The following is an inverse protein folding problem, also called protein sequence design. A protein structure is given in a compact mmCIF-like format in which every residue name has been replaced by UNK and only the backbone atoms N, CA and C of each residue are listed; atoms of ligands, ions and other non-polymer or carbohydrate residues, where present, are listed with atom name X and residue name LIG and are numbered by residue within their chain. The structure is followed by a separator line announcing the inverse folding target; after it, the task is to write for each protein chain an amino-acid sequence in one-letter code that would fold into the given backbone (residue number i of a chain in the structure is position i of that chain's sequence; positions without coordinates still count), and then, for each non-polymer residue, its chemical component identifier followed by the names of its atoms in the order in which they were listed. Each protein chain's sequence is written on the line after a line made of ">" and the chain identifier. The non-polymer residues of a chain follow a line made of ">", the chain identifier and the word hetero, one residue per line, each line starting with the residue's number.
data_IF_106530032422
#
_entry.id   IF_106530032422
#
_cell.length_a   1.000
_cell.length_b   1.000
_cell.length_c   1.000
_cell.angle_alpha   90.00
_cell.angle_beta   90.00
_cell.angle_gamma   90.00
#
_symmetry.space_group_name_H-M   'P 1'
#
loop_
_entity.id
_entity.type
_entity.pdbx_description
1 polymer ?
#
# COMPACT_ATOMS: atom_id res chain seq x y z
N UNK A 1 9.80 14.01 -1.86
CA UNK A 1 9.76 12.76 -1.14
C UNK A 1 8.25 13.73 -0.37
N UNK A 2 7.30 12.41 -0.03
CA UNK A 2 6.04 12.55 0.61
C UNK A 2 6.48 13.27 2.38
N UNK A 3 7.56 12.76 2.43
CA UNK A 3 8.31 12.65 4.21
C UNK A 3 9.69 13.43 3.86
N UNK A 4 9.75 13.97 5.30
CA UNK A 4 11.23 14.62 5.34
C UNK A 4 12.24 13.54 5.42
N UNK A 5 13.58 13.56 5.34
CA UNK A 5 14.46 12.28 5.45
C UNK A 5 14.53 11.31 3.83
N UNK A 6 14.53 10.24 3.86
CA UNK A 6 14.82 9.60 2.46
C UNK A 6 13.74 8.43 2.32
N UNK A 7 13.60 7.59 1.13
CA UNK A 7 12.73 6.54 0.92
C UNK A 7 13.40 5.57 -0.13
N UNK A 8 12.96 4.36 -0.06
CA UNK A 8 12.78 3.65 -1.20
C UNK A 8 12.35 3.29 -1.97
N UNK A 9 12.23 3.22 -3.08
CA UNK A 9 11.21 3.03 -4.49
C UNK A 9 11.32 2.06 -5.27
N UNK A 10 10.19 0.90 -5.14
CA UNK A 10 10.25 -0.30 -5.41
C UNK A 10 9.62 -0.44 -6.77
N UNK A 11 10.35 -0.53 -7.40
CA UNK A 11 9.51 -0.71 -9.15
C UNK A 11 9.47 -2.32 -10.22
N UNK A 12 8.57 -2.21 -10.54
CA UNK A 12 9.00 -2.97 -11.66
C UNK A 12 8.86 -3.34 -13.05
N UNK A 13 9.25 -3.44 -13.88
CA UNK A 13 8.89 -3.12 -15.25
C UNK A 13 8.54 -1.60 -15.49
N UNK A 14 9.15 -0.66 -14.81
CA UNK A 14 9.16 0.89 -15.11
C UNK A 14 7.91 1.26 -13.98
N UNK A 15 6.79 0.08 -13.54
CA UNK A 15 5.68 0.91 -12.92
C UNK A 15 6.34 0.49 -11.43
N UNK A 16 5.58 1.56 -10.77
CA UNK A 16 5.94 1.83 -9.09
C UNK A 16 5.46 0.83 -8.64
N UNK A 17 6.01 0.11 -7.57
CA UNK A 17 5.24 -1.01 -6.43
C UNK A 17 4.82 -0.42 -5.59
N UNK A 18 5.63 0.25 -4.61
CA UNK A 18 5.76 0.86 -3.49
C UNK A 18 7.19 1.46 -3.20
N UNK A 19 6.57 3.32 -2.53
CA UNK A 19 7.42 3.89 -1.86
C UNK A 19 7.53 3.15 -0.42
N UNK A 20 8.78 3.21 0.36
CA UNK A 20 9.10 2.92 1.42
C UNK A 20 9.67 3.95 2.51
N UNK A 21 9.29 4.50 3.26
CA UNK A 21 9.59 5.87 4.31
C UNK A 21 10.39 5.42 5.30
N UNK A 22 10.91 5.30 6.09
CA UNK A 22 11.95 4.39 7.20
C UNK A 22 11.73 5.84 8.27
N UNK A 23 11.44 4.84 9.57
CA UNK A 23 10.82 5.71 10.57
C UNK A 23 11.83 5.26 11.88
N UNK A 24 11.92 5.58 12.96
CA UNK A 24 12.11 4.56 14.25
C UNK A 24 11.66 3.83 14.41
N UNK A 25 11.53 2.77 14.77
CA UNK A 25 11.27 1.08 14.85
C UNK A 25 10.11 0.77 14.26
N UNK A 26 9.56 1.52 12.78
CA UNK A 26 8.81 0.86 12.16
C UNK A 26 9.42 1.74 10.38
N UNK A 27 8.14 0.94 9.69
CA UNK A 27 8.09 2.60 8.38
C UNK A 27 6.84 2.69 8.05
N UNK A 28 6.93 3.44 7.12
CA UNK A 28 5.78 3.79 5.68
C UNK A 28 5.69 3.44 4.81
N UNK A 29 4.81 2.71 4.29
CA UNK A 29 4.65 2.44 2.34
C UNK A 29 3.44 2.85 1.97
N UNK A 30 3.86 3.57 0.73
CA UNK A 30 2.47 3.88 0.03
C UNK A 30 3.14 3.07 -1.05
N UNK A 31 1.93 2.39 -1.26
CA UNK A 31 1.30 1.03 -1.76
C UNK A 31 0.16 1.47 -2.87
N UNK A 32 0.59 1.60 -3.82
CA UNK A 32 -0.56 2.22 -5.36
C UNK A 32 -1.53 0.96 -5.66
N UNK A 33 -2.91 0.93 -5.38
CA UNK A 33 -4.09 0.10 -5.99
C UNK A 33 -4.80 0.63 -7.19
N UNK A 34 -4.90 -0.14 -8.82
CA UNK A 34 -5.13 0.31 -9.51
C UNK A 34 -6.61 -0.10 -9.76
N UNK A 35 -6.82 0.57 -10.23
CA UNK A 35 -8.55 0.51 -10.91
C UNK A 35 -8.78 -0.76 -11.15
N UNK A 36 -8.02 -1.27 -11.59
CA UNK A 36 -8.11 -2.16 -13.00
C UNK A 36 -7.83 -3.28 -12.38
N UNK A 37 -8.15 -3.50 -10.89
CA UNK A 37 -8.05 -4.84 -10.09
C UNK A 37 -8.75 -4.82 -9.10
N UNK A 38 -9.54 -3.71 -9.29
CA UNK A 38 -10.44 -3.27 -8.20
C UNK A 38 -11.45 -4.57 -7.21
N UNK A 39 -12.07 -5.21 -8.38
CA UNK A 39 -12.90 -6.18 -7.76
C UNK A 39 -11.98 -7.45 -7.15
N UNK A 40 -10.40 -7.84 -7.28
CA UNK A 40 -10.33 -8.75 -6.70
C UNK A 40 -9.84 -8.17 -5.55
N UNK A 41 -9.01 -6.84 -5.49
CA UNK A 41 -8.72 -5.99 -4.36
C UNK A 41 -9.60 -5.97 -3.43
N UNK A 42 -11.27 -5.52 -3.84
CA UNK A 42 -12.15 -5.19 -3.11
C UNK A 42 -12.43 -6.70 -2.09
N UNK A 43 -12.58 -7.93 -2.89
CA UNK A 43 -12.58 -9.20 -2.36
C UNK A 43 -11.21 -9.37 -1.41
N UNK A 44 -9.98 -8.93 -1.84
CA UNK A 44 -9.08 -9.10 -0.56
C UNK A 44 -8.77 -8.07 0.58
N UNK A 45 -9.24 -6.88 0.22
CA UNK A 45 -9.64 -6.27 1.65
C UNK A 45 -10.52 -6.68 2.64
N UNK A 46 -11.70 -7.64 2.14
CA UNK A 46 -12.19 -8.12 3.19
C UNK A 46 -11.59 -8.99 4.01
N UNK A 47 -10.51 -9.91 3.58
CA UNK A 47 -9.80 -10.90 4.71
C UNK A 47 -8.79 -10.28 5.42
N UNK A 48 -8.49 -8.53 5.10
CA UNK A 48 -6.80 -7.95 6.07
C UNK A 48 -7.25 -7.37 7.13
N UNK A 49 -6.58 -7.32 7.67
CA UNK A 49 -7.02 -6.46 9.46
C UNK A 49 -7.78 -5.34 9.04
N UNK A 50 -8.07 -5.08 10.72
CA UNK A 50 -9.19 -3.89 10.15
C UNK A 50 -8.07 -1.99 9.98
N UNK A 51 -6.66 -2.45 10.10
CA UNK A 51 -6.50 -1.25 9.74
C UNK A 51 -6.09 -0.84 8.53
N UNK A 52 -5.96 -1.84 7.62
CA UNK A 52 -5.69 -1.85 6.33
C UNK A 52 -7.16 -1.68 5.17
N UNK A 53 -8.28 -2.63 5.82
CA UNK A 53 -9.46 -2.52 5.57
C UNK A 53 -9.77 -0.68 5.85
N UNK A 54 -9.85 -0.02 7.21
CA UNK A 54 -9.79 1.10 7.58
C UNK A 54 -9.11 2.32 6.51
N UNK A 55 -8.14 2.05 6.15
CA UNK A 55 -7.05 3.37 5.32
C UNK A 55 -7.73 2.74 3.99
N UNK A 56 -7.91 1.56 3.26
CA UNK A 56 -8.44 1.16 1.98
C UNK A 56 -10.34 2.04 2.21
N UNK A 57 -10.57 1.77 2.98
CA UNK A 57 -11.88 2.26 2.34
C UNK A 57 -12.20 4.15 2.93
N UNK A 58 -11.20 4.29 3.56
CA UNK A 58 -11.14 5.74 3.64
C UNK A 58 -10.37 7.10 2.17
N UNK A 59 -9.36 6.11 1.57
CA UNK A 59 -8.99 6.30 0.57
C UNK A 59 -9.57 6.74 -0.66
N UNK A 60 -10.13 7.20 -1.71
CA UNK A 60 -11.07 7.58 -2.71
C UNK A 60 -9.62 7.34 -3.48
N UNK A 61 -10.14 6.89 -5.02
CA UNK A 61 -9.60 6.74 -6.00
C UNK A 61 -9.45 7.99 -6.39
N UNK A 62 -8.29 8.56 -7.27
CA UNK A 62 -7.46 9.52 -7.72
C UNK A 62 -6.94 9.34 -9.40
N UNK A 63 -7.55 9.35 -10.25
CA UNK A 63 -6.30 9.00 -11.38
C UNK A 63 -6.38 7.73 -11.90
N UNK A 64 -7.23 7.19 -11.48
CA UNK A 64 -8.02 5.61 -11.36
C UNK A 64 -6.97 4.91 -10.73
N UNK A 65 -6.37 5.43 -9.59
CA UNK A 65 -5.82 4.42 -8.58
C UNK A 65 -6.00 5.34 -6.81
N UNK A 66 -5.76 4.19 -6.23
CA UNK A 66 -5.78 4.66 -4.69
C UNK A 66 -4.32 4.53 -4.12
N UNK A 67 -3.85 6.03 -3.51
CA UNK A 67 -2.56 5.56 -2.75
C UNK A 67 -2.91 5.74 -1.42
N UNK A 68 -2.23 4.43 -0.85
CA UNK A 68 -2.34 3.93 0.52
C UNK A 68 -1.25 4.31 1.34
N UNK A 69 -1.28 5.45 2.32
CA UNK A 69 -0.08 4.98 3.22
C UNK A 69 -0.15 4.37 4.36
N UNK A 70 0.59 3.14 4.12
CA UNK A 70 0.59 2.03 5.35
C UNK A 70 1.45 2.01 6.36
N UNK A 71 1.49 2.44 7.38
CA UNK A 71 2.24 2.39 8.71
C UNK A 71 2.24 1.05 9.25
N UNK A 72 3.53 0.29 8.73
CA UNK A 72 4.02 -0.85 9.31
C UNK A 72 4.59 -1.00 10.09
N UNK A 73 4.11 -1.79 11.24
CA UNK A 73 4.73 -1.78 12.97
C UNK A 73 5.12 -2.93 13.01
N UNK A 74 3.83 -3.88 12.45
CA UNK A 74 3.21 -5.49 12.84
C UNK A 74 3.45 -6.51 11.81
N UNK A 75 4.08 -7.74 11.97
CA UNK A 75 4.25 -8.79 10.50
C UNK A 75 2.35 -9.24 10.03
N UNK A 76 1.65 -8.70 10.73
CA UNK A 76 0.17 -8.57 10.42
C UNK A 76 -0.20 -7.79 9.67
N UNK A 77 0.28 -6.32 9.23
CA UNK A 77 0.46 -5.19 8.50
C UNK A 77 1.00 -5.64 7.40
N UNK A 78 2.31 -5.92 7.91
CA UNK A 78 3.08 -6.53 6.55
C UNK A 78 2.84 -7.46 5.67
N UNK A 79 2.61 -8.37 6.17
CA UNK A 79 1.76 -9.39 5.58
C UNK A 79 0.83 -8.74 4.73
N UNK A 80 -0.98 -8.08 4.84
CA UNK A 80 -1.48 -7.87 4.12
C UNK A 80 -0.79 -6.70 3.12
N UNK A 81 -0.22 -5.88 3.83
CA UNK A 81 0.33 -4.84 2.76
C UNK A 81 1.14 -5.55 1.51
N UNK A 82 1.87 -6.43 2.13
CA UNK A 82 2.65 -7.51 0.70
C UNK A 82 1.42 -8.28 -0.36
N UNK A 83 0.88 -8.60 -0.02
CA UNK A 83 -0.41 -9.06 -0.79
C UNK A 83 -1.01 -7.91 -1.85
N UNK A 84 -1.10 -6.82 -1.42
CA UNK A 84 -1.59 -6.12 -1.87
C UNK A 84 -0.86 -5.33 -3.12
N UNK A 85 0.67 -5.05 -2.49
CA UNK A 85 1.65 -5.01 -3.76
C UNK A 85 1.62 -6.17 -4.79
N UNK A 86 1.30 -7.37 -5.02
CA UNK A 86 1.25 -8.58 -5.93
C UNK A 86 0.05 -8.32 -6.57
N UNK A 87 -1.04 -7.81 -6.42
CA UNK A 87 -1.94 -7.44 -7.43
C UNK A 87 -1.36 -6.26 -8.04
N UNK A 88 -0.11 -5.68 -8.34
CA UNK A 88 0.56 -4.73 -9.12
C UNK A 88 1.43 -4.84 -9.79
N UNK A 89 1.97 -6.40 -9.38
CA UNK A 89 2.99 -6.40 -10.27
C UNK A 89 3.18 -7.22 -11.46
#
# INVERSE_FOLDING_TARGET
>A
SMQRGWNVKYKKRGKSLCTLYPQEGYFKALVIVSESNRVEVDLFINTCCDYIKKIYNEVNFFNGSKWLMIQVDSLLVLNDMLELIKFRA
#
